data_IF_458900217515
#
_entry.id   IF_458900217515
#
_cell.length_a   1.000
_cell.length_b   1.000
_cell.length_c   1.000
_cell.angle_alpha   90.00
_cell.angle_beta   90.00
_cell.angle_gamma   90.00
#
_symmetry.space_group_name_H-M   'P 1'
#
loop_
_entity.id
_entity.type
_entity.pdbx_description
1 polymer ?
#
# COMPACT_ATOMS: atom_id res chain seq x y z
N UNK A 1 27.87 56.86 -74.35
CA UNK A 1 28.41 57.15 -72.46
C UNK A 1 28.06 55.62 -71.63
N UNK A 2 29.22 55.38 -71.53
CA UNK A 2 29.11 54.67 -69.70
C UNK A 2 28.30 53.60 -69.92
N UNK A 3 28.73 52.65 -68.76
CA UNK A 3 28.36 51.18 -69.20
C UNK A 3 27.80 50.59 -67.71
N UNK A 4 27.66 49.00 -67.53
CA UNK A 4 26.46 48.21 -67.11
C UNK A 4 27.05 47.95 -65.39
N UNK A 5 25.60 47.20 -64.44
CA UNK A 5 26.19 46.76 -63.51
C UNK A 5 25.28 45.33 -63.47
N UNK A 6 26.27 44.25 -63.55
CA UNK A 6 25.44 43.13 -63.41
C UNK A 6 25.33 42.68 -62.06
N UNK A 7 24.31 41.58 -61.81
CA UNK A 7 24.15 40.88 -60.76
C UNK A 7 23.12 39.44 -61.13
N UNK A 8 24.20 38.60 -60.64
CA UNK A 8 23.97 37.03 -60.88
C UNK A 8 23.25 36.56 -60.00
N UNK A 9 22.58 35.46 -59.79
CA UNK A 9 22.19 34.71 -59.12
C UNK A 9 21.03 34.43 -58.81
N UNK A 10 19.77 33.27 -58.18
CA UNK A 10 19.23 32.17 -57.97
C UNK A 10 18.24 31.78 -58.24
N UNK A 11 17.92 30.56 -58.91
CA UNK A 11 17.54 29.98 -58.45
C UNK A 11 17.95 28.90 -57.54
N UNK A 12 16.98 28.59 -56.46
CA UNK A 12 16.99 27.26 -55.56
C UNK A 12 15.32 27.22 -54.54
N UNK A 13 15.19 26.34 -54.78
CA UNK A 13 13.43 25.55 -54.55
C UNK A 13 13.06 25.50 -52.88
N UNK A 14 11.98 25.40 -52.85
CA UNK A 14 11.67 24.65 -51.49
C UNK A 14 10.79 25.15 -50.75
N UNK A 15 9.09 25.91 -51.02
CA UNK A 15 8.14 26.06 -50.14
C UNK A 15 7.65 24.72 -49.32
N UNK A 16 8.33 24.44 -48.29
CA UNK A 16 8.37 22.93 -47.85
C UNK A 16 9.08 23.03 -46.40
N UNK A 17 9.48 24.22 -45.43
CA UNK A 17 9.91 24.26 -44.37
C UNK A 17 9.77 25.31 -43.29
N UNK A 18 8.10 25.28 -43.35
CA UNK A 18 6.82 26.03 -42.59
C UNK A 18 6.11 25.24 -41.62
N UNK A 19 6.12 23.77 -42.14
CA UNK A 19 4.83 23.21 -41.18
C UNK A 19 5.62 22.27 -40.46
N UNK A 20 7.19 21.74 -40.25
CA UNK A 20 7.01 20.93 -39.78
C UNK A 20 7.95 21.55 -38.17
N UNK A 21 7.65 22.42 -37.67
CA UNK A 21 7.61 23.13 -35.80
C UNK A 21 6.62 22.84 -34.96
N UNK A 22 6.05 23.38 -35.68
CA UNK A 22 4.19 23.24 -34.73
C UNK A 22 3.69 21.39 -34.82
N UNK A 23 4.67 20.62 -35.18
CA UNK A 23 4.29 19.26 -34.72
C UNK A 23 5.43 18.75 -33.60
N UNK A 24 6.50 19.65 -33.14
CA UNK A 24 7.10 18.94 -32.23
C UNK A 24 6.74 19.94 -30.95
N UNK A 25 6.50 21.04 -31.26
CA UNK A 25 5.25 21.49 -29.69
C UNK A 25 3.70 20.74 -29.30
N UNK A 26 3.37 20.29 -30.31
CA UNK A 26 2.23 19.40 -30.16
C UNK A 26 2.85 17.92 -29.78
N UNK A 27 4.01 17.55 -30.14
CA UNK A 27 4.67 16.46 -29.51
C UNK A 27 5.19 16.22 -27.89
N UNK A 28 5.34 17.26 -27.62
CA UNK A 28 6.16 17.88 -26.15
C UNK A 28 4.49 18.42 -25.55
N UNK A 29 4.16 18.50 -25.77
CA UNK A 29 2.99 18.45 -24.78
C UNK A 29 1.95 17.64 -25.07
N UNK A 30 2.09 16.61 -25.75
CA UNK A 30 1.36 15.07 -25.27
C UNK A 30 2.43 14.22 -23.97
N UNK A 31 3.12 15.11 -24.04
CA UNK A 31 4.24 14.19 -23.03
C UNK A 31 4.23 15.09 -21.24
N UNK A 32 3.81 16.24 -21.68
CA UNK A 32 3.52 17.24 -20.71
C UNK A 32 2.31 17.48 -20.04
N UNK A 33 0.91 16.19 -20.49
CA UNK A 33 0.11 16.24 -20.13
C UNK A 33 -0.13 15.19 -19.15
N UNK A 34 -0.29 15.10 -17.39
CA UNK A 34 -0.92 13.97 -17.12
C UNK A 34 0.36 13.94 -15.61
N UNK A 35 0.88 14.98 -15.55
CA UNK A 35 1.59 15.03 -14.09
C UNK A 35 0.80 16.52 -13.57
N UNK A 36 -0.67 15.86 -12.82
CA UNK A 36 -1.16 16.61 -12.09
C UNK A 36 -0.42 16.36 -10.82
N UNK A 37 0.60 17.79 -10.77
CA UNK A 37 1.58 17.89 -9.85
C UNK A 37 0.57 18.80 -8.85
N UNK A 38 -0.49 17.75 -7.82
CA UNK A 38 -0.82 17.88 -6.79
C UNK A 38 -0.98 16.47 -6.31
N UNK A 39 0.52 15.85 -6.37
CA UNK A 39 0.23 14.83 -5.19
C UNK A 39 -0.46 14.98 -4.03
N UNK A 40 -1.70 14.21 -3.59
CA UNK A 40 -2.18 13.74 -2.38
C UNK A 40 -1.59 13.91 -1.49
N UNK A 41 -1.90 14.33 -0.40
CA UNK A 41 -1.15 14.15 0.76
C UNK A 41 -1.11 12.70 1.09
N UNK A 42 -0.03 11.87 0.44
CA UNK A 42 -0.08 10.09 0.22
C UNK A 42 -0.07 9.86 1.65
N UNK A 43 -0.13 10.66 2.81
CA UNK A 43 -0.14 10.09 4.06
C UNK A 43 -0.88 9.21 4.15
N UNK A 44 -2.21 9.46 3.90
CA UNK A 44 -3.69 8.22 4.00
C UNK A 44 -3.77 8.84 5.44
N UNK A 45 -4.58 9.67 6.00
CA UNK A 45 -4.56 10.29 7.61
C UNK A 45 -5.25 9.56 8.37
N UNK A 46 -6.25 8.93 7.70
CA UNK A 46 -7.33 8.08 8.05
C UNK A 46 -6.56 6.76 8.15
N UNK A 47 -5.76 6.09 7.20
CA UNK A 47 -5.35 5.13 7.43
C UNK A 47 -4.26 4.69 8.80
N UNK A 48 -3.66 5.73 8.47
CA UNK A 48 -2.56 6.19 9.86
C UNK A 48 -3.03 6.36 10.85
N UNK A 49 -4.21 6.84 11.53
CA UNK A 49 -5.30 6.74 12.59
C UNK A 49 -5.79 5.35 12.76
N UNK A 50 -6.65 4.21 11.60
CA UNK A 50 -7.18 3.43 12.13
C UNK A 50 -5.71 2.43 12.38
N UNK A 51 -4.63 2.64 11.88
CA UNK A 51 -3.42 1.43 11.74
C UNK A 51 -2.79 1.90 13.30
N UNK A 52 -2.86 2.88 13.95
CA UNK A 52 -2.63 3.44 15.28
C UNK A 52 -3.22 2.64 16.26
N UNK A 53 -4.64 2.98 16.03
CA UNK A 53 -5.94 2.70 16.80
C UNK A 53 -5.34 1.18 17.27
N UNK A 54 -5.24 0.00 16.43
CA UNK A 54 -5.36 -1.15 16.09
C UNK A 54 -4.35 -1.72 16.12
N UNK A 55 -2.89 -0.78 16.51
CA UNK A 55 -1.88 -1.13 17.20
C UNK A 55 -1.76 -0.88 18.51
N UNK A 56 -2.45 -0.14 18.99
CA UNK A 56 -2.65 0.46 20.76
C UNK A 56 -3.47 -0.57 20.84
N UNK A 57 -4.80 -0.63 20.44
CA UNK A 57 -5.45 -1.88 20.90
C UNK A 57 -5.14 -3.42 21.05
N UNK A 58 -4.00 -3.66 19.94
CA UNK A 58 -3.59 -4.99 20.19
C UNK A 58 -2.65 -5.04 21.05
N UNK A 59 -1.57 -3.95 21.30
CA UNK A 59 -0.72 -3.82 22.51
C UNK A 59 -1.30 -3.76 23.58
N UNK A 60 -2.60 -3.16 23.99
CA UNK A 60 -3.66 -3.39 25.33
C UNK A 60 -4.54 -5.10 25.34
N UNK A 61 -4.73 -5.58 24.31
CA UNK A 61 -4.96 -6.90 24.11
C UNK A 61 -4.03 -7.79 24.78
N UNK A 62 -4.13 -8.61 25.28
CA UNK A 62 -3.44 -9.98 26.14
C UNK A 62 -2.45 -9.27 27.32
N UNK A 63 -2.70 -8.59 28.09
CA UNK A 63 -1.89 -7.81 29.12
C UNK A 63 -1.09 -8.88 29.81
N UNK A 64 -0.30 -8.80 30.59
CA UNK A 64 0.64 -9.49 31.20
C UNK A 64 -0.14 -10.77 32.23
N UNK A 65 -0.78 -10.12 33.15
CA UNK A 65 -2.06 -10.89 33.65
C UNK A 65 -3.01 -12.00 33.34
N UNK A 66 -3.44 -11.49 32.02
CA UNK A 66 -4.92 -12.68 31.32
C UNK A 66 -4.25 -13.23 30.65
N UNK A 67 -5.56 -14.03 31.36
CA UNK A 67 -5.32 -15.79 30.68
C UNK A 67 -5.45 -16.17 29.11
N UNK A 68 -5.25 -17.05 28.65
CA UNK A 68 -5.24 -17.33 27.13
C UNK A 68 -6.57 -17.45 26.46
N UNK A 69 -7.50 -17.66 27.59
CA UNK A 69 -8.92 -17.82 26.88
C UNK A 69 -9.46 -16.31 27.15
N UNK A 70 -8.68 -15.67 28.31
CA UNK A 70 -9.15 -13.64 27.64
C UNK A 70 -8.54 -13.28 26.82
N UNK A 71 -7.48 -13.46 26.57
CA UNK A 71 -6.10 -12.72 25.23
C UNK A 71 -6.99 -13.39 24.46
N UNK A 72 -7.58 -14.39 24.40
CA UNK A 72 -8.07 -15.22 22.83
C UNK A 72 -9.45 -13.97 22.63
N UNK A 73 -10.46 -13.71 23.57
CA UNK A 73 -11.65 -13.01 23.73
C UNK A 73 -10.97 -11.48 23.22
N UNK A 74 -10.21 -11.04 23.70
CA UNK A 74 -9.51 -9.13 23.32
C UNK A 74 -9.25 -9.52 21.44
N UNK A 75 -8.49 -10.64 21.13
CA UNK A 75 -8.14 -10.42 20.03
C UNK A 75 -9.68 -10.91 19.33
N UNK A 76 -10.34 -11.15 19.23
CA UNK A 76 -11.95 -11.61 18.63
C UNK A 76 -12.24 -10.01 18.44
N UNK A 77 -11.97 -8.89 19.14
CA UNK A 77 -12.50 -7.57 19.16
C UNK A 77 -11.76 -6.80 18.19
N UNK A 78 -10.96 -7.65 17.78
CA UNK A 78 -9.90 -7.06 16.40
C UNK A 78 -10.22 -7.22 15.38
N UNK A 79 -11.12 -8.39 15.67
CA UNK A 79 -11.49 -8.66 14.17
C UNK A 79 -11.92 -8.09 12.59
N UNK A 80 -13.06 -7.09 13.14
CA UNK A 80 -14.08 -5.60 12.97
C UNK A 80 -12.91 -5.25 12.05
N UNK A 81 -12.81 -4.56 13.05
CA UNK A 81 -11.48 -3.56 13.31
C UNK A 81 -10.11 -3.85 11.67
N UNK A 82 -9.75 -4.68 12.12
CA UNK A 82 -8.69 -5.01 10.76
C UNK A 82 -9.62 -5.38 9.60
N UNK A 83 -10.18 -6.12 9.51
CA UNK A 83 -10.87 -6.27 7.99
C UNK A 83 -11.49 -5.02 7.39
N UNK A 84 -11.57 -3.78 8.05
CA UNK A 84 -12.20 -2.87 7.80
C UNK A 84 -10.94 -1.76 7.63
N UNK A 85 -9.94 -1.85 7.69
CA UNK A 85 -8.47 -1.18 7.58
C UNK A 85 -8.13 -1.90 6.32
N UNK A 86 -7.98 -3.55 6.05
CA UNK A 86 -7.90 -3.62 5.05
C UNK A 86 -8.60 -3.71 3.87
N UNK A 87 -10.35 -3.51 4.12
CA UNK A 87 -10.76 -2.87 2.89
C UNK A 87 -10.82 -1.68 2.29
N UNK A 88 -10.33 -0.75 3.35
CA UNK A 88 -9.77 0.66 3.21
C UNK A 88 -8.96 0.46 2.12
N UNK A 89 -7.51 -0.30 2.17
CA UNK A 89 -6.37 -0.92 1.88
C UNK A 89 -7.01 -1.14 0.52
N UNK A 90 -7.70 -2.00 0.23
CA UNK A 90 -8.65 -2.56 -1.31
C UNK A 90 -9.11 -1.51 -1.82
N UNK A 91 -9.77 -0.49 -1.39
CA UNK A 91 -10.48 0.98 -1.90
C UNK A 91 -9.23 2.19 -2.56
N UNK A 92 -8.43 2.05 -1.45
CA UNK A 92 -7.23 2.96 -2.51
C UNK A 92 -6.54 2.09 -3.28
N UNK A 93 -6.89 0.80 -3.29
CA UNK A 93 -6.12 -0.17 -4.51
C UNK A 93 -4.40 0.20 -4.54
N UNK A 94 -4.25 -0.13 -3.04
CA UNK A 94 -3.26 -0.25 -2.66
C UNK A 94 -2.20 -1.90 -2.10
N UNK A 95 -3.30 -2.66 -2.80
CA UNK A 95 -2.82 -4.31 -2.29
C UNK A 95 -1.62 -4.54 -2.61
N UNK A 96 -0.99 -5.55 -2.09
CA UNK A 96 0.06 -6.14 -2.89
C UNK A 96 -0.18 -7.09 -2.06
N UNK A 97 1.07 -8.38 -2.61
CA UNK A 97 0.92 -9.85 -2.13
C UNK A 97 1.76 -9.67 -0.83
N UNK A 98 2.36 -9.22 -0.19
CA UNK A 98 2.62 -9.54 1.35
C UNK A 98 1.29 -9.27 2.09
N UNK A 99 0.55 -7.94 1.71
CA UNK A 99 -0.51 -7.93 2.63
C UNK A 99 -1.97 -8.89 2.46
N UNK A 100 -2.04 -9.60 1.53
CA UNK A 100 -2.74 -10.45 1.21
C UNK A 100 -2.18 -11.64 2.07
N UNK A 101 -1.30 -12.29 1.88
CA UNK A 101 -0.26 -13.26 2.17
C UNK A 101 -0.08 -13.28 3.71
N UNK A 102 -0.23 -11.58 4.18
CA UNK A 102 -0.27 -11.36 5.83
C UNK A 102 -1.89 -11.64 6.33
N UNK A 103 -2.94 -11.15 5.76
CA UNK A 103 -4.30 -11.38 5.78
C UNK A 103 -4.71 -12.62 6.21
N UNK A 104 -4.14 -13.61 5.28
CA UNK A 104 -4.13 -15.45 4.92
C UNK A 104 -3.62 -15.81 6.24
N UNK A 105 -2.24 -15.53 6.81
CA UNK A 105 -1.56 -16.02 7.87
C UNK A 105 -2.61 -15.73 9.02
N UNK A 106 -3.34 -14.80 9.24
CA UNK A 106 -3.72 -14.17 10.56
C UNK A 106 -5.84 -14.82 10.27
N UNK A 107 -5.56 -15.44 9.46
CA UNK A 107 -6.96 -15.81 9.31
C UNK A 107 -6.87 -17.72 9.79
N UNK A 108 -5.81 -18.05 9.55
CA UNK A 108 -4.94 -18.97 9.12
C UNK A 108 -4.71 -19.63 11.16
N UNK A 109 -4.30 -18.20 11.35
CA UNK A 109 -3.64 -18.34 13.18
C UNK A 109 -5.24 -18.33 13.92
N UNK A 110 -5.86 -17.42 13.22
CA UNK A 110 -7.76 -17.43 13.98
C UNK A 110 -8.28 -18.90 13.59
N UNK A 111 -8.12 -19.62 12.89
CA UNK A 111 -8.58 -21.00 12.76
C UNK A 111 -8.27 -22.06 13.55
N UNK A 112 -7.46 -21.70 13.91
CA UNK A 112 -6.09 -22.34 14.59
C UNK A 112 -6.30 -22.23 16.06
N UNK A 113 -6.66 -21.11 16.69
CA UNK A 113 -6.95 -20.38 18.00
C UNK A 113 -8.13 -21.20 18.08
N UNK A 114 -9.29 -21.29 17.29
CA UNK A 114 -9.91 -21.68 17.79
C UNK A 114 -10.60 -22.44 17.91
N UNK A 115 -9.72 -23.68 16.88
CA UNK A 115 -9.45 -25.19 17.40
C UNK A 115 -9.08 -25.31 18.52
N UNK A 116 -8.02 -24.78 18.91
CA UNK A 116 -7.23 -25.01 20.40
C UNK A 116 -7.87 -24.57 21.45
N UNK A 117 -8.89 -23.20 21.35
CA UNK A 117 -10.00 -23.01 22.49
C UNK A 117 -10.87 -24.16 22.50
N UNK A 118 -11.66 -24.40 21.61
CA UNK A 118 -12.89 -25.85 21.43
C UNK A 118 -12.10 -26.97 22.03
N UNK A 119 -10.91 -27.39 22.07
CA UNK A 119 -9.86 -28.75 22.48
C UNK A 119 -9.71 -28.58 24.24
N UNK A 120 -9.01 -27.27 24.28
CA UNK A 120 -9.58 -26.40 25.95
C UNK A 120 -10.88 -26.39 26.60
N UNK A 121 -11.51 -26.36 25.93
CA UNK A 121 -12.75 -26.92 26.55
C UNK A 121 -13.44 -27.87 26.65
N UNK A 122 -13.15 -28.45 25.44
CA UNK A 122 -13.41 -29.85 25.46
C UNK A 122 -12.71 -31.04 26.83
N UNK A 123 -11.40 -30.37 27.04
CA UNK A 123 -10.47 -30.54 28.17
C UNK A 123 -10.86 -30.65 29.73
N UNK A 124 -11.27 -29.06 29.86
CA UNK A 124 -11.94 -28.57 30.66
C UNK A 124 -10.37 -28.18 31.55
N UNK A 125 -9.55 -27.72 30.60
CA UNK A 125 -8.05 -27.49 30.90
C UNK A 125 -7.94 -25.93 30.94
N UNK A 126 -7.89 -24.91 31.93
CA UNK A 126 -7.22 -23.76 32.06
C UNK A 126 -5.71 -23.71 31.80
N UNK A 127 -5.03 -24.38 31.51
CA UNK A 127 -3.81 -24.08 31.43
C UNK A 127 -3.51 -25.03 29.87
N UNK A 128 -4.37 -25.22 29.39
CA UNK A 128 -4.47 -25.54 27.81
C UNK A 128 -3.30 -25.00 27.14
N UNK A 129 -1.70 -25.64 26.96
CA UNK A 129 -0.82 -24.89 26.38
C UNK A 129 -0.77 -24.76 24.79
N UNK A 130 -1.36 -25.74 24.37
CA UNK A 130 -1.65 -25.38 22.50
C UNK A 130 -2.26 -23.84 22.78
N UNK A 131 -3.36 -23.85 23.48
CA UNK A 131 -4.77 -22.42 23.05
C UNK A 131 -3.33 -21.38 23.54
N UNK A 132 -2.39 -21.64 24.57
CA UNK A 132 -1.48 -20.02 24.55
C UNK A 132 -0.35 -20.00 23.74
N UNK A 133 -0.30 -21.33 23.05
CA UNK A 133 0.63 -20.96 21.44
C UNK A 133 0.42 -20.62 20.80
N UNK A 134 -1.22 -20.78 20.48
CA UNK A 134 -2.11 -20.50 18.96
C UNK A 134 -2.49 -19.06 19.29
N UNK A 135 -2.79 -18.52 20.74
CA UNK A 135 -2.72 -17.47 20.91
C UNK A 135 -1.57 -16.30 20.78
N UNK A 136 -0.87 -16.77 20.79
CA UNK A 136 0.84 -16.23 20.95
C UNK A 136 1.07 -16.20 18.95
N UNK A 137 0.40 -16.80 18.36
CA UNK A 137 0.74 -17.08 16.90
C UNK A 137 0.12 -16.23 16.14
N UNK A 138 -1.05 -15.93 16.75
CA UNK A 138 -2.15 -14.93 16.05
C UNK A 138 -1.78 -13.48 16.35
N UNK A 139 -1.65 -13.63 17.78
CA UNK A 139 -0.90 -12.13 18.12
C UNK A 139 0.36 -11.25 17.06
N UNK A 140 0.91 -12.80 16.89
CA UNK A 140 2.16 -11.97 15.74
C UNK A 140 1.82 -12.09 14.53
N UNK A 141 0.63 -12.82 13.98
CA UNK A 141 0.13 -12.62 12.63
C UNK A 141 -0.60 -11.33 12.31
N UNK A 142 -1.47 -10.61 13.64
CA UNK A 142 -1.81 -9.49 13.58
C UNK A 142 -0.28 -8.42 13.24
N UNK A 143 0.34 -7.84 14.27
CA UNK A 143 1.51 -7.67 14.46
C UNK A 143 2.18 -7.47 12.99
N UNK A 144 2.30 -8.59 12.36
CA UNK A 144 2.82 -8.70 10.58
C UNK A 144 1.76 -8.32 10.18
N UNK A 145 0.94 -8.25 10.04
CA UNK A 145 -0.19 -7.59 9.31
C UNK A 145 0.03 -6.27 9.49
N UNK A 146 -0.42 -5.54 10.65
CA UNK A 146 0.16 -4.27 10.95
C UNK A 146 1.33 -3.80 10.24
N UNK A 147 2.61 -4.33 10.28
CA UNK A 147 3.64 -3.65 9.69
C UNK A 147 3.68 -3.96 7.78
N UNK A 148 2.72 -4.78 7.69
CA UNK A 148 2.57 -4.35 6.27
C UNK A 148 1.87 -3.32 6.04
N UNK A 149 0.61 -3.04 6.14
CA UNK A 149 -0.42 -2.28 6.07
C UNK A 149 -0.12 -1.14 5.95
N UNK A 150 1.55 -0.55 7.39
CA UNK A 150 1.95 0.41 7.38
C UNK A 150 3.43 1.03 6.52
N UNK A 151 3.69 -0.23 6.43
CA UNK A 151 4.55 -0.33 4.87
C UNK A 151 4.22 0.02 3.16
N UNK A 152 2.92 -0.47 3.51
CA UNK A 152 2.00 -0.02 2.15
C UNK A 152 1.67 1.67 1.97
N UNK A 153 1.41 2.24 3.38
CA UNK A 153 1.03 3.03 3.73
C UNK A 153 2.12 4.34 3.36
N UNK A 154 3.51 3.68 3.37
CA UNK A 154 4.57 4.73 3.60
C UNK A 154 5.75 4.19 2.20
N UNK A 155 4.96 3.48 1.70
CA UNK A 155 5.84 3.30 0.31
C UNK A 155 5.80 4.32 -1.00
N UNK A 156 6.17 4.94 -1.46
CA UNK A 156 6.58 6.34 -2.73
C UNK A 156 5.35 4.92 -3.68
N UNK A 157 4.98 5.90 -4.61
CA UNK A 157 3.98 4.61 -5.81
C UNK A 157 5.52 4.72 -6.50
N UNK A 158 5.28 3.59 -7.08
CA UNK A 158 6.32 3.05 -8.84
C UNK A 158 6.26 3.80 -9.54
N UNK A 159 7.27 4.36 -9.64
CA UNK A 159 7.49 5.72 -11.12
C UNK A 159 8.03 6.74 -10.75
N UNK A 160 8.26 7.19 -9.45
CA UNK A 160 8.94 8.34 -8.89
C UNK A 160 10.35 8.63 -9.41
N UNK A 161 11.05 7.64 -10.16
CA UNK A 161 11.99 7.99 -11.05
C UNK A 161 13.50 8.03 -10.50
N UNK A 162 13.26 7.77 -9.17
CA UNK A 162 14.87 7.60 -8.21
C UNK A 162 15.48 6.22 -8.13
N UNK A 163 14.60 5.06 -9.55
CA UNK A 163 15.79 4.36 -9.60
C UNK A 163 17.03 4.40 -10.59
N UNK A 164 18.18 4.43 -10.09
CA UNK A 164 19.53 4.48 -11.05
C UNK A 164 19.25 3.52 -11.76
N UNK A 165 19.64 4.24 -12.77
CA UNK A 165 20.01 3.19 -14.40
C UNK A 165 21.24 2.81 -14.53
#
# INVERSE_FOLDING_TARGET
MTPPLISRRRMCPGAATMRAVAALAACTALVSGCGDDTAPDRAYPELATTLRALSHDLDEACGRTKTPESCAQDLDRLTAPTERAFAQVLDHKLLDVGTVDAMNALDRARELRAAAAREARSRQDPHHLPLARAVAAEKRAYQNLLAELERLRTAPPPGDGTDPV
#
